data_IF_307557957451
#
_entry.id   IF_307557957451
#
_cell.length_a   1.000
_cell.length_b   1.000
_cell.length_c   1.000
_cell.angle_alpha   90.00
_cell.angle_beta   90.00
_cell.angle_gamma   90.00
#
_symmetry.space_group_name_H-M   'P 1'
#
loop_
_entity.id
_entity.type
_entity.pdbx_description
1 polymer ?
#
# COMPACT_ATOMS: atom_id res chain seq x y z
N UNK A 1 22.94 19.23 30.57
CA UNK A 1 21.97 17.51 31.16
C UNK A 1 23.72 16.60 31.14
N UNK A 2 24.03 15.99 30.76
CA UNK A 2 25.56 15.54 31.05
C UNK A 2 26.55 16.38 31.70
N UNK A 3 27.03 17.24 31.63
CA UNK A 3 27.59 18.44 32.25
C UNK A 3 27.78 18.01 33.86
N UNK A 4 26.24 17.93 34.37
CA UNK A 4 25.60 18.19 35.87
C UNK A 4 24.83 16.17 36.19
N UNK A 5 25.34 15.48 35.41
CA UNK A 5 24.73 14.26 36.01
C UNK A 5 25.59 13.05 35.39
N UNK A 6 27.11 13.24 34.64
CA UNK A 6 27.44 12.44 34.28
C UNK A 6 26.82 10.86 33.18
N UNK A 7 27.75 10.15 32.73
CA UNK A 7 27.36 9.21 31.77
C UNK A 7 26.85 8.34 33.08
N UNK A 8 26.99 7.76 33.90
CA UNK A 8 26.74 7.11 35.10
C UNK A 8 25.32 7.24 35.45
N UNK A 9 24.80 8.26 35.87
CA UNK A 9 23.71 8.88 36.11
C UNK A 9 22.66 8.60 34.89
N UNK A 10 22.65 8.82 34.09
CA UNK A 10 22.27 8.54 32.63
C UNK A 10 22.01 7.41 32.68
N UNK A 11 22.95 5.95 32.86
CA UNK A 11 22.68 5.00 32.58
C UNK A 11 21.45 4.29 34.11
N UNK A 12 21.54 4.95 35.39
CA UNK A 12 20.55 5.06 36.16
C UNK A 12 18.99 5.27 35.99
N UNK A 13 18.91 6.80 35.06
CA UNK A 13 17.51 7.23 34.54
C UNK A 13 17.07 6.09 33.30
N UNK A 14 18.35 5.89 32.59
CA UNK A 14 17.95 4.62 31.50
C UNK A 14 17.02 3.29 32.21
N UNK A 15 17.99 2.86 33.52
CA UNK A 15 17.29 1.79 34.22
C UNK A 15 15.78 2.16 34.92
N UNK A 16 15.78 3.49 35.24
CA UNK A 16 14.67 4.09 35.62
C UNK A 16 13.07 3.72 34.49
N UNK A 17 13.48 4.71 33.24
CA UNK A 17 12.44 3.72 32.44
C UNK A 17 12.24 3.03 31.76
N UNK A 18 13.62 1.94 31.53
CA UNK A 18 13.34 0.87 31.39
C UNK A 18 12.67 -0.33 32.27
N UNK A 19 12.70 0.04 33.48
CA UNK A 19 11.61 -0.70 34.36
C UNK A 19 10.60 -0.28 34.63
N UNK A 20 9.92 1.12 33.84
CA UNK A 20 8.84 2.09 33.61
C UNK A 20 8.38 1.43 32.32
N UNK A 21 9.06 0.85 31.46
CA UNK A 21 8.69 0.13 30.23
C UNK A 21 8.79 -1.10 30.89
N UNK A 22 8.83 -1.65 31.19
CA UNK A 22 8.89 -3.23 31.31
C UNK A 22 7.65 -3.65 32.46
N UNK A 23 7.34 -2.33 33.13
CA UNK A 23 6.19 -2.58 34.03
C UNK A 23 4.65 -1.94 33.46
N UNK A 24 5.19 -1.07 32.10
CA UNK A 24 4.02 -0.86 31.43
C UNK A 24 3.84 -2.37 30.43
N UNK A 25 4.68 -3.03 29.98
CA UNK A 25 4.24 -4.22 29.30
C UNK A 25 4.00 -5.60 30.28
N UNK A 26 4.25 -5.44 31.57
CA UNK A 26 4.21 -6.31 32.22
C UNK A 26 1.84 -6.60 32.65
N UNK A 27 1.98 -5.14 32.83
CA UNK A 27 0.52 -4.49 32.97
C UNK A 27 -0.29 -5.05 31.91
N UNK A 28 0.17 -4.92 30.88
CA UNK A 28 -0.08 -4.85 29.28
C UNK A 28 -0.30 -6.62 29.49
N UNK A 29 0.08 -7.41 29.56
CA UNK A 29 0.76 -8.87 29.57
C UNK A 29 0.09 -9.68 28.69
N UNK A 30 -1.69 -9.59 29.39
CA UNK A 30 -2.28 -10.44 28.93
C UNK A 30 -2.71 -10.22 27.67
N UNK A 31 -3.11 -8.68 27.26
CA UNK A 31 -3.40 -8.34 25.90
C UNK A 31 -2.12 -8.83 25.08
N UNK A 32 -1.00 -8.74 25.51
CA UNK A 32 0.17 -8.91 24.70
C UNK A 32 0.70 -10.10 24.13
N UNK A 33 0.06 -10.96 25.72
CA UNK A 33 0.25 -12.99 25.18
C UNK A 33 -0.62 -12.97 23.97
N UNK A 34 -1.79 -12.56 23.66
CA UNK A 34 -2.81 -12.59 22.30
C UNK A 34 -1.41 -12.01 21.61
N UNK A 35 -1.18 -11.09 21.84
CA UNK A 35 -0.40 -10.70 19.98
C UNK A 35 0.84 -11.03 19.65
N UNK A 36 1.36 -11.94 20.52
CA UNK A 36 2.76 -12.39 20.67
C UNK A 36 2.84 -13.67 20.02
N UNK A 37 1.56 -14.91 20.48
CA UNK A 37 1.09 -15.33 19.96
C UNK A 37 0.60 -15.39 18.32
N UNK A 38 -0.25 -14.28 18.05
CA UNK A 38 -0.71 -13.72 16.83
C UNK A 38 0.95 -13.12 15.91
N UNK A 39 1.77 -12.91 16.64
CA UNK A 39 2.96 -12.30 15.94
C UNK A 39 3.69 -13.45 15.23
N UNK A 40 3.72 -15.01 16.19
CA UNK A 40 4.35 -15.93 16.24
C UNK A 40 3.63 -16.33 14.98
N UNK A 41 2.51 -16.71 14.82
CA UNK A 41 1.37 -17.16 14.00
C UNK A 41 1.72 -16.60 12.51
N UNK A 42 1.55 -14.55 12.65
CA UNK A 42 2.23 -14.46 11.80
C UNK A 42 3.44 -14.46 10.64
N UNK A 43 4.59 -15.06 11.54
CA UNK A 43 5.53 -15.48 11.29
C UNK A 43 5.69 -16.60 10.85
N UNK A 44 5.09 -17.25 11.10
CA UNK A 44 5.06 -18.94 10.73
C UNK A 44 4.20 -18.29 9.39
N UNK A 45 3.14 -18.34 9.24
CA UNK A 45 2.20 -18.25 8.27
C UNK A 45 2.86 -17.04 6.52
N UNK A 46 3.88 -16.13 7.48
CA UNK A 46 4.93 -15.74 6.35
C UNK A 46 5.81 -16.37 6.13
N UNK A 47 6.27 -17.46 6.38
CA UNK A 47 7.12 -18.34 6.24
C UNK A 47 6.80 -19.18 5.30
N UNK A 48 6.01 -19.68 4.82
CA UNK A 48 4.94 -20.73 4.20
C UNK A 48 4.79 -20.30 2.79
N UNK A 49 3.89 -18.86 2.43
CA UNK A 49 3.66 -18.63 1.29
C UNK A 49 4.04 -17.57 1.09
N UNK A 50 4.45 -16.25 1.87
CA UNK A 50 4.39 -15.05 1.43
C UNK A 50 5.81 -14.81 1.11
N UNK A 51 6.78 -15.61 1.22
CA UNK A 51 7.96 -15.63 0.48
C UNK A 51 8.42 -15.90 -1.00
N UNK A 52 7.42 -17.25 -1.07
CA UNK A 52 6.75 -17.27 -2.87
C UNK A 52 6.42 -15.92 -3.03
N UNK A 53 5.02 -15.41 -2.61
CA UNK A 53 4.28 -14.13 -2.88
C UNK A 53 5.68 -13.16 -3.67
N UNK A 54 6.56 -13.00 -2.76
CA UNK A 54 7.53 -12.40 -2.62
C UNK A 54 8.45 -12.76 -4.04
N UNK A 55 8.56 -13.98 -4.38
CA UNK A 55 9.86 -14.29 -5.55
C UNK A 55 8.76 -14.17 -6.73
N UNK A 56 7.23 -14.02 -7.08
CA UNK A 56 6.66 -14.16 -7.87
C UNK A 56 6.53 -12.76 -8.61
N UNK A 57 6.40 -11.94 -7.40
CA UNK A 57 5.66 -10.09 -7.82
C UNK A 57 7.06 -9.64 -8.35
N UNK A 58 7.30 -9.24 -9.60
CA UNK A 58 8.41 -8.14 -9.88
C UNK A 58 8.70 -7.02 -9.01
N UNK A 59 7.16 -6.89 -9.13
CA UNK A 59 6.94 -5.16 -8.58
C UNK A 59 7.27 -5.29 -6.47
N UNK A 60 7.07 -6.16 -5.82
CA UNK A 60 7.07 -6.55 -4.76
C UNK A 60 8.92 -6.99 -4.50
N UNK A 61 9.30 -7.47 -5.09
CA UNK A 61 10.89 -7.44 -5.34
C UNK A 61 11.39 -6.22 -5.57
N UNK A 62 11.17 -4.90 -6.62
CA UNK A 62 12.00 -4.11 -6.71
C UNK A 62 11.54 -3.28 -5.63
N UNK A 63 10.21 -2.99 -5.01
CA UNK A 63 9.89 -2.44 -3.22
C UNK A 63 11.25 -3.14 -2.53
N UNK A 64 11.40 -4.61 -2.78
CA UNK A 64 12.29 -5.14 -1.24
C UNK A 64 13.72 -4.67 -1.51
N UNK A 65 14.20 -4.26 -3.08
CA UNK A 65 15.55 -4.43 -3.35
C UNK A 65 15.60 -2.63 -2.47
N UNK A 66 14.81 -1.59 -3.06
CA UNK A 66 15.24 0.09 -2.76
C UNK A 66 14.78 -0.28 -1.14
N UNK A 67 14.15 -1.36 -0.26
CA UNK A 67 13.86 -0.95 0.96
C UNK A 67 15.46 -1.19 2.05
N UNK A 68 15.81 -2.71 0.70
CA UNK A 68 16.86 -3.67 1.69
C UNK A 68 18.21 -2.37 1.22
N UNK A 69 18.17 -1.91 0.19
CA UNK A 69 19.70 -0.93 -0.13
C UNK A 69 19.45 0.76 0.56
N UNK A 70 18.34 1.17 1.03
CA UNK A 70 17.92 1.64 1.89
C UNK A 70 18.83 1.60 3.21
N UNK A 71 18.23 0.53 3.80
CA UNK A 71 18.95 -0.24 4.90
C UNK A 71 20.44 -0.01 5.34
N UNK A 72 20.67 -1.04 3.84
CA UNK A 72 22.34 -1.16 3.92
C UNK A 72 23.32 0.09 3.65
N UNK A 73 22.69 1.31 3.23
CA UNK A 73 23.26 2.46 3.10
C UNK A 73 23.16 3.48 4.21
N UNK A 74 22.16 3.08 5.14
CA UNK A 74 21.90 3.35 6.42
C UNK A 74 23.14 2.73 7.52
N UNK A 75 23.17 1.52 7.30
CA UNK A 75 23.79 0.58 8.26
C UNK A 75 25.34 1.53 7.89
N UNK A 76 25.77 1.62 6.60
CA UNK A 76 27.27 1.96 6.29
C UNK A 76 27.33 3.44 6.96
N UNK A 77 26.57 4.26 6.70
CA UNK A 77 26.66 5.78 7.08
C UNK A 77 26.56 5.70 8.29
N UNK A 78 25.65 5.06 9.22
CA UNK A 78 25.67 4.80 10.85
C UNK A 78 26.97 4.69 11.32
N UNK A 79 27.84 3.39 10.48
CA UNK A 79 28.95 3.43 10.89
C UNK A 79 30.49 4.38 10.68
N UNK A 80 30.12 4.99 9.29
CA UNK A 80 30.97 6.07 9.44
C UNK A 80 30.64 7.37 10.31
N UNK A 81 29.36 7.83 10.84
CA UNK A 81 29.20 8.52 11.65
C UNK A 81 29.79 7.89 13.10
N UNK A 82 29.12 7.09 13.65
CA UNK A 82 30.04 6.54 14.94
C UNK A 82 31.64 6.62 14.90
N UNK A 83 31.85 6.22 13.72
CA UNK A 83 33.65 6.22 13.50
C UNK A 83 34.07 7.53 13.68
N UNK A 84 33.30 8.62 12.83
CA UNK A 84 34.40 10.01 12.69
C UNK A 84 34.32 10.62 14.22
N UNK A 85 32.99 10.35 15.01
CA UNK A 85 32.31 10.99 16.53
C UNK A 85 33.84 10.21 16.61
N UNK A 86 34.17 8.65 17.09
CA UNK A 86 34.88 8.19 17.64
C UNK A 86 36.74 8.64 17.67
N UNK A 87 36.92 9.17 16.40
CA UNK A 87 38.60 9.85 16.21
C UNK A 87 38.23 11.22 16.72
N UNK A 88 37.36 12.21 16.91
CA UNK A 88 37.58 13.63 16.65
C UNK A 88 37.07 13.35 18.12
N UNK A 89 35.76 13.25 19.03
CA UNK A 89 35.18 13.18 20.11
C UNK A 89 36.25 12.24 21.60
N UNK A 90 36.95 12.71 22.25
CA UNK A 90 37.69 12.00 23.31
C UNK A 90 36.64 11.98 24.55
N UNK A 91 37.03 10.88 25.03
CA UNK A 91 35.84 10.97 26.24
C UNK A 91 34.08 9.97 26.09
N UNK A 92 33.63 9.38 27.14
CA UNK A 92 32.50 9.07 27.21
C UNK A 92 31.39 10.06 27.22
N UNK A 93 31.68 10.97 28.01
CA UNK A 93 30.41 12.19 28.15
C UNK A 93 30.45 13.02 27.09
N UNK A 94 31.57 13.62 26.39
CA UNK A 94 31.38 14.21 25.37
C UNK A 94 30.83 13.76 24.69
N UNK A 95 30.82 12.31 24.07
CA UNK A 95 29.98 11.66 23.15
C UNK A 95 28.97 11.43 23.42
N UNK A 96 28.63 11.24 24.61
CA UNK A 96 27.18 11.54 24.84
C UNK A 96 26.51 12.95 24.68
N UNK A 97 26.76 13.87 25.29
CA UNK A 97 26.44 14.95 24.99
C UNK A 97 26.21 15.85 23.46
N UNK A 98 27.41 15.18 22.82
CA UNK A 98 27.28 15.54 21.12
C UNK A 98 26.12 14.48 20.41
N UNK A 99 26.01 13.43 20.93
CA UNK A 99 24.63 12.88 20.41
C UNK A 99 23.48 13.11 20.58
N UNK A 100 23.12 13.52 22.21
CA UNK A 100 22.17 14.34 22.61
C UNK A 100 21.94 15.55 21.82
N UNK A 101 22.45 16.46 21.55
CA UNK A 101 22.79 18.09 20.45
C UNK A 101 22.11 17.22 19.26
N UNK A 102 22.99 16.53 19.18
CA UNK A 102 22.95 16.28 16.92
C UNK A 102 21.53 15.69 17.08
N UNK A 103 21.31 14.59 18.05
CA UNK A 103 19.74 13.36 17.49
C UNK A 103 18.30 15.12 18.08
N UNK A 104 18.95 15.55 18.93
CA UNK A 104 17.81 16.71 19.45
C UNK A 104 17.62 17.50 17.87
N UNK A 105 18.54 18.42 17.60
CA UNK A 105 18.61 18.90 16.19
C UNK A 105 18.24 18.60 14.96
N UNK A 106 18.83 17.33 15.02
CA UNK A 106 18.54 16.45 13.85
C UNK A 106 16.71 16.16 13.78
N UNK A 107 16.07 16.09 15.05
CA UNK A 107 14.52 15.68 14.77
C UNK A 107 13.78 16.76 14.73
N UNK A 108 14.35 18.05 15.47
CA UNK A 108 13.65 19.15 14.98
C UNK A 108 13.72 19.91 13.19
N UNK A 109 14.59 19.39 13.01
CA UNK A 109 14.88 19.58 11.34
C UNK A 109 14.23 18.97 10.73
N UNK A 110 13.85 17.52 11.16
CA UNK A 110 13.53 16.54 10.29
C UNK A 110 12.05 16.86 10.32
N UNK A 111 11.03 17.54 11.50
CA UNK A 111 9.70 17.51 11.48
C UNK A 111 9.77 18.72 10.77
N UNK A 112 11.00 19.80 10.52
CA UNK A 112 10.68 20.93 10.01
C UNK A 112 10.08 20.60 7.91
N UNK A 113 11.51 19.52 7.67
CA UNK A 113 11.82 19.02 6.60
C UNK A 113 10.28 17.80 6.01
N UNK A 114 9.68 17.42 7.15
CA UNK A 114 8.00 16.46 6.79
C UNK A 114 7.33 17.26 6.28
N UNK A 115 6.96 18.44 7.37
CA UNK A 115 5.70 19.16 7.27
C UNK A 115 5.79 20.41 5.99
N UNK A 116 7.47 21.11 5.53
CA UNK A 116 6.88 22.00 4.25
C UNK A 116 7.52 20.94 3.32
N UNK A 117 8.85 20.12 3.04
CA UNK A 117 9.43 19.69 1.84
C UNK A 117 8.74 18.70 1.71
N UNK A 118 7.93 17.30 2.22
CA UNK A 118 7.65 16.16 1.70
C UNK A 118 6.33 16.77 0.98
N UNK A 119 5.28 17.14 1.73
CA UNK A 119 4.41 17.72 0.72
C UNK A 119 4.38 18.43 -0.71
N UNK A 120 5.53 19.27 -0.28
CA UNK A 120 6.11 19.88 -1.11
C UNK A 120 6.65 19.44 -2.76
N UNK A 121 7.57 18.27 -2.35
CA UNK A 121 7.93 17.47 -3.41
C UNK A 121 6.79 16.56 -4.01
N UNK A 122 6.32 15.98 -3.09
CA UNK A 122 5.35 15.35 -3.38
C UNK A 122 4.23 15.77 -4.54
N UNK A 123 3.77 17.02 -4.07
CA UNK A 123 2.82 17.94 -4.87
C UNK A 123 2.78 18.74 -6.41
N UNK A 124 4.55 19.05 -6.15
CA UNK A 124 5.12 19.62 -7.51
C UNK A 124 5.92 18.78 -8.54
N UNK A 125 6.39 17.23 -7.69
CA UNK A 125 7.32 16.54 -8.77
C UNK A 125 6.56 15.18 -8.72
N UNK A 126 5.68 14.76 -7.84
CA UNK A 126 5.28 13.68 -7.93
C UNK A 126 6.20 12.33 -7.26
N UNK A 127 5.34 11.56 -6.91
CA UNK A 127 5.93 10.23 -6.41
C UNK A 127 7.18 9.41 -7.23
N UNK A 128 7.51 10.20 -8.79
CA UNK A 128 8.66 9.62 -9.09
C UNK A 128 10.13 10.14 -8.60
N UNK A 129 9.75 11.76 -8.65
CA UNK A 129 10.67 12.25 -8.07
C UNK A 129 11.20 11.91 -6.79
N UNK A 130 10.25 11.93 -5.86
CA UNK A 130 10.12 11.77 -4.39
C UNK A 130 11.29 11.16 -4.09
N UNK A 131 10.75 9.19 -4.79
CA UNK A 131 11.72 8.28 -4.70
C UNK A 131 13.61 8.33 -5.49
N UNK A 132 14.01 9.18 -5.80
CA UNK A 132 15.45 9.60 -6.26
C UNK A 132 15.83 10.43 -5.07
N UNK A 133 15.16 11.60 -4.31
CA UNK A 133 15.53 13.10 -3.62
C UNK A 133 16.28 12.05 -2.28
N UNK A 134 15.97 10.86 -1.92
CA UNK A 134 16.39 10.63 -0.90
C UNK A 134 18.20 10.10 -1.58
N UNK A 135 18.52 9.08 -2.41
CA UNK A 135 19.54 8.52 -2.72
C UNK A 135 20.52 9.68 -3.21
N UNK A 136 19.46 10.18 -4.25
CA UNK A 136 20.87 11.57 -4.42
C UNK A 136 21.40 12.37 -3.53
N UNK A 137 20.44 13.00 -2.37
CA UNK A 137 21.10 13.81 -1.31
C UNK A 137 21.80 12.64 -0.55
N UNK A 138 22.03 11.84 -0.31
CA UNK A 138 23.01 10.84 -0.21
C UNK A 138 23.99 10.51 -0.70
N UNK A 139 24.20 10.69 -2.01
CA UNK A 139 24.72 10.61 -3.04
C UNK A 139 25.85 11.77 -2.83
N UNK A 140 25.39 13.56 -2.85
CA UNK A 140 26.10 14.15 -2.34
C UNK A 140 26.53 14.40 -1.34
N UNK A 141 25.77 13.93 0.23
CA UNK A 141 26.63 14.14 1.49
C UNK A 141 27.52 12.97 1.74
N UNK A 142 27.37 12.25 0.62
CA UNK A 142 28.57 10.92 0.85
C UNK A 142 29.52 10.90 -0.22
N UNK A 143 29.60 11.89 -1.07
CA UNK A 143 30.85 12.71 -1.80
C UNK A 143 31.88 13.37 -1.15
N UNK A 144 30.44 14.67 0.15
CA UNK A 144 31.38 15.22 1.00
C UNK A 144 32.80 14.71 1.68
N UNK A 145 32.17 13.27 2.14
CA UNK A 145 32.67 12.57 3.02
C UNK A 145 33.84 12.18 2.15
N UNK A 146 33.68 11.44 1.33
CA UNK A 146 35.05 11.01 0.10
C UNK A 146 35.84 12.20 -0.18
N UNK A 147 35.64 13.27 -0.34
CA UNK A 147 36.26 14.64 -0.13
C UNK A 147 37.29 14.61 0.98
N UNK A 148 36.68 14.85 2.04
CA UNK A 148 36.87 15.61 3.73
C UNK A 148 36.29 14.37 4.23
N UNK A 149 36.81 13.50 4.56
CA UNK A 149 36.66 12.58 5.66
C UNK A 149 36.19 12.78 7.27
N UNK A 150 35.73 14.14 7.83
CA UNK A 150 35.49 14.67 9.04
C UNK A 150 34.39 14.82 9.67
N UNK A 151 34.23 14.92 10.89
CA UNK A 151 32.76 15.13 11.78
C UNK A 151 31.74 15.58 10.74
N UNK A 152 32.07 16.82 10.46
CA UNK A 152 31.10 17.79 9.58
C UNK A 152 30.45 16.89 8.76
N UNK A 153 31.19 16.19 7.48
CA UNK A 153 30.79 15.52 6.65
C UNK A 153 30.44 14.38 6.58
N UNK A 154 30.14 13.52 7.86
CA UNK A 154 29.67 12.36 8.93
C UNK A 154 28.23 12.86 8.80
N UNK A 155 28.66 14.15 9.61
CA UNK A 155 27.16 14.65 10.67
C UNK A 155 26.39 15.04 9.86
N UNK A 156 26.54 15.69 8.30
CA UNK A 156 25.47 16.23 7.20
C UNK A 156 24.75 14.74 7.00
N UNK A 157 25.76 13.79 6.13
CA UNK A 157 25.71 12.43 5.54
C UNK A 157 24.20 11.84 6.49
N UNK A 158 24.92 11.91 7.90
CA UNK A 158 23.69 11.12 8.77
C UNK A 158 22.61 12.04 8.84
N UNK A 159 22.62 13.51 9.04
CA UNK A 159 21.55 14.31 9.08
C UNK A 159 20.64 14.50 8.35
N UNK A 160 21.14 14.39 6.70
CA UNK A 160 20.30 14.16 5.45
C UNK A 160 19.93 12.74 5.36
N UNK A 161 20.07 11.63 6.24
CA UNK A 161 19.67 10.50 5.46
C UNK A 161 18.33 10.55 6.76
N UNK A 162 18.71 10.85 8.00
CA UNK A 162 17.38 11.10 9.05
C UNK A 162 16.48 11.67 8.81
N UNK A 163 16.94 13.21 8.58
CA UNK A 163 15.74 14.05 7.86
C UNK A 163 15.07 13.47 6.43
N UNK A 164 15.65 13.05 5.71
CA UNK A 164 15.08 12.48 4.20
C UNK A 164 14.58 10.95 4.49
N UNK A 165 14.55 10.29 5.10
CA UNK A 165 14.23 8.75 5.25
C UNK A 165 12.74 8.83 6.26
N UNK A 166 12.91 9.57 7.25
CA UNK A 166 11.92 9.24 7.86
C UNK A 166 10.43 10.25 7.57
N UNK A 167 10.87 11.27 6.23
CA UNK A 167 9.93 11.90 6.04
C UNK A 167 9.47 11.72 4.63
N UNK A 168 10.22 11.22 3.48
CA UNK A 168 10.11 11.47 2.21
C UNK A 168 10.17 10.31 2.07
N UNK A 169 10.86 9.22 2.22
CA UNK A 169 11.47 7.64 2.10
C UNK A 169 9.81 7.12 2.62
N UNK A 170 9.64 7.67 3.71
CA UNK A 170 8.17 6.88 4.48
C UNK A 170 7.01 6.69 3.64
N UNK A 171 6.57 8.32 3.43
CA UNK A 171 5.70 8.80 2.81
C UNK A 171 5.84 8.07 1.07
N UNK A 172 6.71 8.35 0.38
CA UNK A 172 6.88 7.45 -1.01
C UNK A 172 7.11 5.85 -0.55
N UNK A 173 7.15 4.94 0.48
CA UNK A 173 7.04 3.75 0.98
C UNK A 173 5.74 3.39 1.07
N UNK A 174 4.81 4.12 1.61
CA UNK A 174 3.10 4.13 1.44
C UNK A 174 2.58 4.38 0.00
N UNK A 175 3.11 4.71 -0.72
CA UNK A 175 2.77 5.56 -1.81
C UNK A 175 2.64 3.96 -3.12
N UNK A 176 4.45 3.23 -3.05
CA UNK A 176 4.57 2.26 -3.41
C UNK A 176 3.87 0.86 -3.32
N UNK A 177 3.16 0.94 -1.87
CA UNK A 177 2.60 0.32 -1.40
C UNK A 177 1.02 0.30 -2.28
N UNK A 178 0.62 1.16 -2.37
CA UNK A 178 -0.95 1.81 -2.97
C UNK A 178 -1.05 0.71 -3.78
N UNK A 179 -0.52 0.46 -5.05
CA UNK A 179 -1.10 -0.23 -6.15
C UNK A 179 -1.15 -1.86 -5.70
N UNK A 180 -0.45 -2.25 -4.37
CA UNK A 180 -0.94 -3.93 -4.26
C UNK A 180 -2.37 -3.74 -3.42
N UNK A 181 -2.84 -5.56 -3.97
CA UNK A 181 -3.70 -5.75 -3.23
C UNK A 181 -4.05 -5.61 -2.24
N UNK A 182 -5.25 -5.33 -1.36
CA UNK A 182 -5.28 -6.03 0.01
C UNK A 182 -4.59 -6.71 0.73
N UNK A 183 -5.65 -7.74 0.10
CA UNK A 183 -5.25 -8.94 1.14
C UNK A 183 -3.71 -9.57 0.35
N UNK A 184 -3.11 -8.96 -0.22
CA UNK A 184 -1.64 -9.38 -0.22
C UNK A 184 -1.01 -8.51 0.42
N UNK A 185 -1.03 -6.76 0.17
CA UNK A 185 -0.85 -5.93 1.29
C UNK A 185 -0.67 -6.08 3.18
N UNK A 186 -1.54 -7.09 3.24
CA UNK A 186 -1.38 -7.35 5.10
C UNK A 186 -0.66 -8.40 5.27
N UNK A 187 -0.11 -8.89 4.02
CA UNK A 187 0.64 -10.40 4.20
C UNK A 187 2.10 -9.73 4.43
N UNK A 188 2.39 -8.97 2.74
CA UNK A 188 3.60 -8.67 2.23
C UNK A 188 3.96 -7.80 3.17
N UNK A 189 3.54 -6.38 3.66
CA UNK A 189 4.19 -5.12 4.41
C UNK A 189 4.73 -5.68 5.61
N UNK A 190 4.44 -6.48 6.14
CA UNK A 190 5.15 -6.84 7.88
C UNK A 190 6.04 -7.99 7.26
N UNK A 191 6.33 -8.61 6.29
CA UNK A 191 6.87 -8.99 5.80
C UNK A 191 8.10 -8.81 5.30
N UNK A 192 7.39 -7.27 4.78
CA UNK A 192 8.70 -6.39 4.05
C UNK A 192 9.57 -5.84 5.02
N UNK A 193 8.50 -5.55 6.11
CA UNK A 193 9.06 -4.36 6.81
C UNK A 193 10.23 -4.68 8.35
N UNK A 194 9.88 -6.39 8.62
CA UNK A 194 10.63 -6.91 9.37
C UNK A 194 11.75 -8.02 8.56
N UNK A 195 11.37 -8.74 7.83
CA UNK A 195 12.46 -9.45 7.10
C UNK A 195 13.92 -8.86 6.23
N UNK A 196 13.23 -7.60 5.36
CA UNK A 196 14.35 -6.82 4.81
C UNK A 196 14.91 -5.86 6.22
N UNK A 197 14.33 -5.72 6.68
CA UNK A 197 15.18 -4.67 7.58
C UNK A 197 15.94 -5.55 8.54
N UNK A 198 15.89 -6.52 8.89
CA UNK A 198 16.35 -7.83 9.62
C UNK A 198 17.64 -7.95 8.77
N UNK A 199 17.65 -8.47 7.49
CA UNK A 199 18.12 -9.02 6.56
C UNK A 199 19.21 -7.73 6.12
N UNK A 200 18.30 -6.58 5.34
CA UNK A 200 19.44 -5.45 5.24
C UNK A 200 20.61 -4.74 6.46
N UNK A 201 19.71 -4.92 7.69
CA UNK A 201 20.85 -4.75 8.57
C UNK A 201 22.28 -6.16 8.70
N UNK A 202 21.60 -6.88 8.71
CA UNK A 202 22.62 -8.23 8.55
C UNK A 202 23.57 -8.12 7.12
N UNK A 203 23.12 -8.24 6.08
CA UNK A 203 23.72 -8.04 4.88
C UNK A 203 24.79 -6.88 5.10
N UNK A 204 24.51 -5.40 5.44
CA UNK A 204 24.96 -4.59 5.97
C UNK A 204 26.09 -4.34 7.23
N UNK A 205 25.62 -5.03 8.03
CA UNK A 205 26.89 -5.54 9.44
C UNK A 205 27.85 -6.56 8.14
N UNK A 206 27.84 -7.55 7.80
CA UNK A 206 28.82 -9.00 6.97
C UNK A 206 29.48 -7.92 6.42
N UNK A 207 29.02 -6.90 5.83
CA UNK A 207 29.57 -6.07 4.54
C UNK A 207 30.67 -4.99 5.23
N UNK A 208 30.04 -4.86 6.35
CA UNK A 208 30.75 -3.34 7.14
C UNK A 208 31.80 -4.82 7.96
N UNK A 209 31.80 -5.69 8.26
CA UNK A 209 32.84 -6.78 8.97
C UNK A 209 33.70 -7.70 8.00
N UNK A 210 33.56 -7.40 6.65
CA UNK A 210 34.44 -7.75 5.85
C UNK A 210 35.54 -6.45 5.29
N UNK A 211 34.66 -5.42 4.82
CA UNK A 211 34.95 -4.11 4.72
C UNK A 211 36.57 -3.76 5.69
N UNK A 212 35.98 -3.75 7.12
CA UNK A 212 36.84 -3.01 7.97
C UNK A 212 37.69 -4.11 8.94
N UNK A 213 36.90 -4.77 8.90
CA UNK A 213 38.02 -5.68 9.83
C UNK A 213 38.89 -6.56 9.09
N UNK A 214 38.94 -7.52 7.71
CA UNK A 214 39.55 -8.15 6.96
C UNK A 214 39.99 -7.32 5.79
N UNK A 215 39.62 -6.35 4.93
CA UNK A 215 40.28 -5.78 4.03
C UNK A 215 40.68 -4.28 4.57
N UNK A 216 40.46 -4.16 6.13
CA UNK A 216 41.12 -2.94 6.77
C UNK A 216 40.40 -1.00 6.05
N UNK A 217 39.24 -1.96 5.49
CA UNK A 217 38.76 -0.03 4.88
C UNK A 217 38.87 0.95 5.83
N UNK A 218 39.32 2.24 5.72
CA UNK A 218 38.70 3.16 6.28
C UNK A 218 37.80 3.90 5.67
N UNK A 219 37.41 5.67 6.85
CA UNK A 219 36.20 6.04 6.36
C UNK A 219 35.86 6.04 5.12
N UNK A 220 36.47 6.43 4.15
CA UNK A 220 36.88 7.24 3.06
C UNK A 220 36.37 5.55 1.78
N UNK A 221 37.05 4.94 2.18
CA UNK A 221 36.97 3.52 1.32
C UNK A 221 35.16 2.82 1.55
N UNK A 222 34.99 2.88 3.40
CA UNK A 222 33.43 2.69 3.18
C UNK A 222 32.73 3.84 2.57
N UNK A 223 32.81 4.76 1.65
CA UNK A 223 31.78 6.07 0.99
C UNK A 223 31.80 5.10 -0.35
N UNK A 224 33.06 4.66 -0.84
CA UNK A 224 32.82 3.60 -2.17
C UNK A 224 31.91 2.79 -2.32
N UNK A 225 31.70 2.08 -1.06
CA UNK A 225 30.83 0.94 -0.70
C UNK A 225 29.34 1.82 -0.63
N UNK A 226 29.12 3.11 -0.06
CA UNK A 226 28.16 3.46 0.26
C UNK A 226 27.35 4.12 -1.34
N UNK A 227 28.68 4.48 -2.37
CA UNK A 227 28.30 4.63 -3.55
C UNK A 227 28.18 3.60 -4.55
N UNK A 228 28.34 2.29 -4.51
CA UNK A 228 27.90 1.23 -5.48
C UNK A 228 26.43 1.06 -4.89
N UNK A 229 26.44 0.40 -3.59
CA UNK A 229 24.69 0.49 -2.58
C UNK A 229 23.85 1.73 -3.53
N UNK A 230 24.61 3.13 -3.75
CA UNK A 230 23.78 4.01 -4.02
C UNK A 230 23.23 4.22 -5.90
N UNK A 231 23.88 3.55 -6.41
CA UNK A 231 23.97 3.38 -7.56
C UNK A 231 23.00 2.19 -8.31
N UNK A 232 23.33 0.98 -7.28
CA UNK A 232 21.94 0.62 -7.08
C UNK A 232 20.64 1.11 -7.18
N UNK A 233 20.67 1.34 -5.52
CA UNK A 233 19.54 2.09 -5.67
C UNK A 233 19.01 2.93 -6.41
N UNK A 234 19.68 3.91 -6.92
CA UNK A 234 19.33 4.63 -8.01
C UNK A 234 18.39 3.86 -9.29
N UNK A 235 19.46 3.06 -9.94
CA UNK A 235 18.75 1.88 -10.78
C UNK A 235 17.61 1.41 -10.56
N UNK A 236 17.66 0.77 -9.48
CA UNK A 236 16.17 -0.20 -8.59
C UNK A 236 15.27 1.07 -8.38
N UNK A 237 15.34 1.90 -8.62
CA UNK A 237 14.27 2.78 -8.21
C UNK A 237 13.99 3.93 -9.76
N UNK A 238 14.86 3.89 -10.28
CA UNK A 238 14.55 4.15 -12.21
C UNK A 238 14.19 2.58 -12.79
N UNK A 239 14.27 1.74 -12.27
CA UNK A 239 13.67 0.40 -13.08
C UNK A 239 12.06 0.88 -12.16
N UNK A 240 11.76 0.91 -11.18
CA UNK A 240 10.27 1.32 -10.23
C UNK A 240 9.83 2.24 -11.03
N UNK A 241 10.67 3.22 -11.28
CA UNK A 241 9.92 4.23 -12.58
C UNK A 241 8.84 3.50 -13.29
N UNK A 242 9.85 3.30 -14.43
CA UNK A 242 9.60 2.11 -15.74
C UNK A 242 8.23 1.40 -15.75
N UNK A 243 8.19 0.18 -14.42
CA UNK A 243 7.59 -0.23 -14.05
C UNK A 243 6.01 0.24 -13.85
N UNK A 244 6.27 1.79 -12.70
CA UNK A 244 5.34 2.19 -12.14
C UNK A 244 4.67 2.83 -13.57
N UNK A 245 5.06 3.27 -14.48
CA UNK A 245 4.44 4.29 -15.69
C UNK A 245 3.99 3.15 -16.61
N UNK A 246 4.10 1.72 -16.18
CA UNK A 246 3.58 0.68 -17.52
C UNK A 246 2.13 -0.20 -16.09
N UNK A 247 2.65 0.45 -14.99
CA UNK A 247 1.26 -0.32 -13.75
C UNK A 247 0.58 0.99 -13.88
N UNK A 248 0.92 2.18 -13.81
CA UNK A 248 -0.08 3.64 -13.61
C UNK A 248 -1.11 3.50 -15.38
N UNK A 249 -0.34 3.23 -16.47
CA UNK A 249 -0.77 3.63 -17.66
C UNK A 249 -1.57 1.96 -18.12
N UNK A 250 -1.42 0.89 -17.36
CA UNK A 250 -2.59 -0.44 -17.12
C UNK A 250 -3.38 0.93 -15.78
N UNK A 251 -3.08 1.29 -14.56
CA UNK A 251 -4.59 1.73 -13.88
C UNK A 251 -5.28 3.37 -14.46
N UNK A 252 -4.88 4.19 -15.39
CA UNK A 252 -5.04 5.33 -16.13
C UNK A 252 -5.81 4.62 -17.11
N UNK A 253 -5.92 3.77 -17.71
CA UNK A 253 -6.73 2.78 -18.76
C UNK A 253 -7.45 1.71 -17.76
N UNK A 254 -7.35 1.37 -16.38
CA UNK A 254 -7.85 0.03 -15.31
C UNK A 254 -7.84 0.47 -14.20
N UNK A 255 -8.71 1.95 -13.94
CA UNK A 255 -8.91 2.86 -12.77
C UNK A 255 -10.29 2.53 -12.52
N UNK A 256 -11.22 1.22 -13.22
CA UNK A 256 -12.24 0.75 -12.78
C UNK A 256 -12.37 -0.88 -12.83
N UNK A 257 -11.16 -1.36 -13.35
CA UNK A 257 -10.94 -2.93 -13.75
C UNK A 257 -10.16 -3.78 -13.44
N UNK A 258 -9.47 -3.75 -12.33
CA UNK A 258 -8.76 -4.90 -11.65
C UNK A 258 -9.35 -5.80 -10.91
N UNK A 259 -10.71 -5.67 -10.36
CA UNK A 259 -11.02 -6.75 -9.35
C UNK A 259 -11.65 -7.39 -10.83
N UNK A 260 -12.34 -7.01 -11.62
CA UNK A 260 -12.63 -7.65 -12.39
C UNK A 260 -12.34 -8.20 -13.62
N UNK A 261 -11.09 -8.09 -14.32
CA UNK A 261 -10.41 -8.50 -15.43
C UNK A 261 -9.72 -10.06 -14.59
N UNK A 262 -10.08 -10.81 -13.22
CA UNK A 262 -9.85 -11.80 -12.67
C UNK A 262 -10.84 -12.87 -13.29
N UNK A 263 -11.70 -12.41 -13.43
CA UNK A 263 -13.08 -13.36 -13.72
C UNK A 263 -13.25 -13.34 -15.56
N UNK A 264 -12.91 -12.25 -15.99
CA UNK A 264 -14.05 -11.90 -17.42
C UNK A 264 -12.77 -11.87 -18.74
N UNK A 265 -11.85 -12.28 -18.47
CA UNK A 265 -10.71 -12.79 -19.65
C UNK A 265 -11.09 -14.38 -20.46
N UNK A 266 -11.90 -15.25 -19.17
CA UNK A 266 -12.10 -16.54 -19.36
C UNK A 266 -13.30 -17.06 -18.81
N UNK A 267 -14.31 -16.46 -19.28
CA UNK A 267 -15.51 -17.22 -18.87
C UNK A 267 -15.30 -18.43 -19.11
N UNK A 268 -14.79 -19.55 -18.97
CA UNK A 268 -15.28 -20.67 -19.37
C UNK A 268 -16.25 -21.32 -19.34
N UNK A 269 -16.66 -22.24 -20.27
CA UNK A 269 -18.50 -23.15 -20.17
C UNK A 269 -18.06 -23.40 -18.84
N UNK A 270 -17.64 -23.90 -18.21
CA UNK A 270 -17.70 -24.53 -16.46
C UNK A 270 -18.16 -22.91 -15.48
N UNK A 271 -17.56 -22.04 -15.65
CA UNK A 271 -17.47 -20.82 -15.04
C UNK A 271 -18.98 -20.32 -15.44
N UNK A 272 -19.25 -20.34 -17.01
CA UNK A 272 -20.91 -20.02 -16.90
C UNK A 272 -21.76 -20.97 -16.55
N UNK A 273 -21.14 -22.11 -16.86
CA UNK A 273 -22.11 -23.40 -15.79
C UNK A 273 -22.20 -23.05 -14.24
N UNK A 274 -21.54 -22.69 -13.34
CA UNK A 274 -21.54 -22.29 -11.98
C UNK A 274 -22.36 -21.15 -11.96
N UNK A 275 -22.58 -19.96 -12.49
CA UNK A 275 -22.98 -18.84 -12.30
C UNK A 275 -24.48 -19.30 -12.57
N UNK A 276 -24.50 -20.21 -13.80
CA UNK A 276 -26.12 -20.67 -13.96
C UNK A 276 -26.81 -21.53 -12.39
N UNK A 277 -25.76 -22.32 -12.19
CA UNK A 277 -26.18 -22.86 -11.00
C UNK A 277 -26.69 -21.91 -9.57
N UNK A 278 -25.67 -21.08 -9.27
CA UNK A 278 -25.94 -19.41 -8.50
C UNK A 278 -27.04 -19.63 -8.58
N UNK A 279 -27.23 -18.18 -9.95
CA UNK A 279 -28.57 -18.12 -10.28
C UNK A 279 -29.87 -18.82 -9.65
N UNK A 280 -30.00 -19.90 -10.19
CA UNK A 280 -30.84 -20.56 -10.42
C UNK A 280 -31.45 -20.86 -8.95
N UNK A 281 -30.47 -21.49 -7.97
CA UNK A 281 -30.79 -21.87 -6.68
C UNK A 281 -29.37 -21.75 -5.44
N UNK A 282 -28.74 -20.34 -5.32
CA UNK A 282 -28.13 -19.87 -4.28
C UNK A 282 -28.96 -19.21 -3.27
N UNK A 283 -27.92 -19.03 -1.93
CA UNK A 283 -28.39 -18.32 -1.74
C UNK A 283 -28.42 -17.04 -1.62
N UNK A 284 -29.56 -15.85 -1.27
CA UNK A 284 -29.79 -14.29 -1.72
C UNK A 284 -28.03 -13.65 -1.87
N UNK A 285 -27.06 -13.71 -1.11
CA UNK A 285 -25.67 -13.25 -1.10
C UNK A 285 -25.25 -13.46 -1.99
N UNK A 286 -25.27 -14.94 -2.48
CA UNK A 286 -24.51 -15.64 -3.71
C UNK A 286 -24.90 -15.47 -4.97
N UNK A 287 -26.53 -15.08 -4.75
CA UNK A 287 -27.32 -14.41 -6.08
C UNK A 287 -26.54 -12.67 -6.27
N UNK A 288 -27.51 -12.34 -5.19
CA UNK A 288 -26.51 -10.80 -5.14
C UNK A 288 -25.14 -10.96 -5.90
N UNK A 289 -24.17 -11.61 -5.15
CA UNK A 289 -22.77 -11.93 -5.84
C UNK A 289 -22.41 -11.55 -7.26
N UNK A 290 -23.14 -12.82 -7.99
CA UNK A 290 -22.98 -13.19 -9.01
C UNK A 290 -24.06 -12.15 -10.39
N UNK A 291 -25.22 -12.03 -9.67
CA UNK A 291 -25.27 -10.43 -10.15
C UNK A 291 -24.66 -9.49 -10.55
N UNK A 292 -23.69 -9.08 -9.67
CA UNK A 292 -22.50 -7.66 -9.68
C UNK A 292 -21.33 -8.69 -10.78
N UNK A 293 -21.22 -9.42 -10.54
CA UNK A 293 -20.51 -10.01 -11.57
C UNK A 293 -20.55 -9.33 -13.14
N UNK A 294 -22.15 -10.13 -13.65
CA UNK A 294 -22.92 -10.14 -14.48
C UNK A 294 -23.11 -8.74 -14.98
N UNK A 295 -23.39 -7.33 -14.11
CA UNK A 295 -23.53 -6.29 -14.12
C UNK A 295 -22.41 -5.55 -14.99
N UNK A 296 -20.89 -6.44 -14.27
CA UNK A 296 -19.60 -5.66 -14.54
C UNK A 296 -19.39 -6.44 -15.89
N UNK A 297 -19.52 -7.96 -16.25
CA UNK A 297 -19.30 -8.56 -17.33
C UNK A 297 -20.76 -8.95 -18.19
N UNK A 298 -21.40 -8.40 -18.95
CA UNK A 298 -22.33 -8.37 -19.63
C UNK A 298 -22.45 -10.04 -20.40
N UNK A 299 -22.78 -11.51 -20.14
CA UNK A 299 -22.68 -12.59 -20.39
C UNK A 299 -23.84 -12.84 -21.21
N UNK A 300 -24.28 -12.62 -22.42
CA UNK A 300 -25.35 -12.57 -23.17
C UNK A 300 -26.46 -14.12 -22.84
N UNK A 301 -25.73 -15.31 -22.67
CA UNK A 301 -25.99 -16.67 -22.66
C UNK A 301 -26.64 -16.89 -21.19
N UNK A 302 -26.82 -15.82 -19.85
CA UNK A 302 -26.76 -16.03 -19.21
C UNK A 302 -28.30 -15.25 -19.04
N UNK A 303 -28.92 -14.32 -19.89
CA UNK A 303 -30.18 -13.30 -19.96
C UNK A 303 -31.36 -14.02 -19.76
N UNK A 304 -31.49 -15.46 -20.24
CA UNK A 304 -32.75 -16.08 -19.74
C UNK A 304 -32.83 -16.57 -18.44
N UNK A 305 -31.67 -17.23 -17.40
CA UNK A 305 -31.67 -17.70 -16.46
C UNK A 305 -32.25 -16.57 -15.27
N UNK A 306 -31.71 -15.22 -15.63
CA UNK A 306 -32.02 -14.01 -15.15
C UNK A 306 -34.24 -13.26 -14.99
N UNK A 307 -33.87 -13.93 -16.30
CA UNK A 307 -35.74 -14.10 -16.24
C UNK A 307 -36.67 -14.42 -15.30
N UNK A 308 -36.37 -15.65 -14.87
CA UNK A 308 -36.33 -16.24 -13.50
C UNK A 308 -36.53 -15.87 -11.80
N UNK A 309 -35.24 -14.63 -12.05
CA UNK A 309 -35.07 -14.34 -10.58
C UNK A 309 -35.71 -12.68 -10.73
N UNK A 310 -37.07 -12.30 -11.59
CA UNK A 310 -37.47 -10.68 -11.84
C UNK A 310 -38.67 -11.22 -10.73
N UNK A 311 -39.22 -12.47 -10.57
CA UNK A 311 -40.17 -13.12 -9.00
C UNK A 311 -39.52 -13.26 -8.21
N UNK A 312 -37.96 -13.01 -7.65
CA UNK A 312 -37.58 -13.26 -6.37
C UNK A 312 -38.42 -12.91 -5.12
N UNK A 313 -38.35 -13.55 -3.89
CA UNK A 313 -38.90 -13.31 -2.78
C UNK A 313 -38.20 -12.19 -2.33
N UNK A 314 -36.75 -11.71 -2.84
CA UNK A 314 -35.87 -10.67 -2.24
C UNK A 314 -35.76 -9.45 -2.92
N UNK A 315 -36.03 -7.97 -2.89
CA UNK A 315 -36.65 -7.05 -3.62
C UNK A 315 -34.67 -6.95 -4.44
N UNK A 316 -33.87 -6.90 -3.20
CA UNK A 316 -32.38 -6.41 -3.96
C UNK A 316 -32.38 -7.38 -5.19
N UNK A 317 -32.46 -8.92 -4.82
CA UNK A 317 -32.64 -9.86 -6.33
C UNK A 317 -33.29 -9.17 -7.27
N UNK A 318 -34.28 -9.06 -7.35
CA UNK A 318 -35.60 -8.23 -8.26
C UNK A 318 -34.86 -7.32 -8.90
N UNK A 319 -34.63 -5.69 -8.10
CA UNK A 319 -33.86 -4.73 -8.47
C UNK A 319 -33.21 -4.76 -9.36
N UNK A 320 -31.88 -6.09 -9.13
CA UNK A 320 -30.39 -6.25 -9.90
C UNK A 320 -30.63 -7.16 -11.06
N UNK A 321 -31.73 -7.93 -11.00
CA UNK A 321 -31.87 -8.43 -12.29
C UNK A 321 -32.37 -7.69 -13.86
N UNK A 322 -33.02 -7.04 -13.08
CA UNK A 322 -33.44 -5.95 -13.92
C UNK A 322 -32.17 -4.76 -14.39
N UNK A 323 -31.71 -4.52 -13.83
CA UNK A 323 -30.70 -3.64 -14.13
C UNK A 323 -29.58 -4.38 -14.70
N UNK A 324 -29.02 -5.81 -14.31
CA UNK A 324 -28.45 -6.54 -15.21
C UNK A 324 -29.18 -6.79 -16.90
N UNK A 325 -30.12 -7.06 -17.04
CA UNK A 325 -30.73 -7.03 -18.13
C UNK A 325 -30.59 -5.62 -18.85
N UNK A 326 -30.93 -4.83 -18.11
CA UNK A 326 -30.81 -3.31 -19.01
C UNK A 326 -29.15 -3.04 -19.39
N UNK A 327 -27.96 -3.84 -18.69
CA UNK A 327 -26.70 -3.74 -18.92
C UNK A 327 -26.27 -4.39 -20.23
N UNK A 328 -27.12 -5.26 -19.93
CA UNK A 328 -26.50 -6.87 -21.25
C UNK A 328 -27.43 -5.89 -22.38
N UNK A 329 -28.45 -5.21 -22.50
CA UNK A 329 -29.06 -5.00 -23.55
C UNK A 329 -29.96 -5.87 -24.04
N UNK A 330 -30.62 -6.94 -23.28
CA UNK A 330 -31.44 -7.67 -23.80
C UNK A 330 -32.43 -7.74 -24.09
N UNK A 331 -33.10 -7.33 -25.10
CA UNK A 331 -34.45 -6.90 -26.06
C UNK A 331 -35.28 -8.33 -25.83
N UNK A 332 -36.36 -7.98 -25.49
CA UNK A 332 -37.75 -8.84 -25.59
C UNK A 332 -37.65 -9.16 -24.46
N UNK A 333 -37.69 -9.07 -23.07
CA UNK A 333 -38.52 -9.01 -21.75
C UNK A 333 -39.03 -8.10 -20.99
N UNK A 334 -39.69 -7.11 -21.87
CA UNK A 334 -40.38 -5.97 -21.52
C UNK A 334 -41.64 -6.45 -20.92
N UNK A 335 -42.03 -7.48 -21.65
CA UNK A 335 -43.58 -8.29 -21.25
C UNK A 335 -43.74 -8.45 -19.41
N UNK A 336 -41.95 -9.08 -19.46
CA UNK A 336 -41.40 -9.71 -18.09
C UNK A 336 -41.13 -8.83 -16.93
N UNK A 337 -40.61 -7.36 -17.45
CA UNK A 337 -40.43 -6.63 -15.97
C UNK A 337 -41.63 -5.15 -16.12
N UNK A 338 -42.59 -5.35 -17.26
CA UNK A 338 -44.03 -4.98 -16.84
C UNK A 338 -44.76 -5.00 -15.33
N UNK A 339 -44.75 -6.12 -14.63
CA UNK A 339 -45.63 -6.11 -13.83
C UNK A 339 -45.01 -5.70 -12.81
N UNK A 340 -43.47 -5.41 -12.82
CA UNK A 340 -42.60 -5.12 -11.56
C UNK A 340 -42.41 -3.62 -11.32
N UNK A 341 -43.53 -2.75 -12.42
CA UNK A 341 -43.95 -1.41 -12.38
C UNK A 341 -44.24 -1.27 -10.93
N UNK A 342 -45.41 -1.87 -10.41
CA UNK A 342 -46.49 -2.02 -9.42
C UNK A 342 -45.48 -2.76 -8.33
N UNK A 343 -43.97 -3.22 -8.02
CA UNK A 343 -43.15 -3.87 -7.28
C UNK A 343 -43.59 -3.12 -5.61
N UNK A 344 -43.41 -3.97 -4.44
CA UNK A 344 -43.56 -2.98 -3.30
C UNK A 344 -42.55 -2.32 -3.06
N UNK A 345 -40.94 -2.53 -3.54
CA UNK A 345 -40.08 -1.56 -3.63
C UNK A 345 -39.81 -0.45 -4.77
N UNK A 346 -39.48 0.27 -4.03
CA UNK A 346 -39.67 1.59 -4.67
C UNK A 346 -38.45 1.31 -6.17
N UNK A 347 -37.18 1.13 -5.42
CA UNK A 347 -35.79 0.65 -6.10
C UNK A 347 -35.99 -0.26 -7.36
N UNK A 348 -36.86 -1.67 -7.15
CA UNK A 348 -37.24 -2.29 -8.11
C UNK A 348 -38.11 -1.50 -8.97
N UNK A 349 -39.34 -0.89 -8.72
CA UNK A 349 -40.07 0.23 -9.67
C UNK A 349 -39.44 1.01 -10.79
N UNK A 350 -38.21 2.06 -9.94
CA UNK A 350 -37.19 2.48 -11.01
C UNK A 350 -36.50 1.94 -11.76
N UNK A 351 -35.68 0.65 -11.40
CA UNK A 351 -35.27 0.18 -12.51
C UNK A 351 -35.81 -0.72 -13.60
N UNK A 352 -37.46 -0.70 -13.47
CA UNK A 352 -38.46 -1.67 -14.72
C UNK A 352 -38.65 -0.56 -15.21
N UNK A 353 -39.50 0.85 -14.94
CA UNK A 353 -39.42 2.40 -15.48
C UNK A 353 -38.14 2.19 -16.48
N UNK A 354 -37.22 1.95 -15.89
CA UNK A 354 -35.62 2.32 -16.71
C UNK A 354 -35.77 1.64 -18.02
N UNK A 355 -35.84 0.28 -17.66
CA UNK A 355 -35.68 -1.03 -18.84
C UNK A 355 -36.94 -1.11 -19.36
N UNK A 356 -37.94 -0.53 -19.10
CA UNK A 356 -38.75 -0.39 -20.28
C UNK A 356 -39.14 0.72 -21.03
N UNK A 357 -38.87 1.73 -20.43
CA UNK A 357 -38.43 3.11 -21.20
C UNK A 357 -37.32 2.60 -22.40
N UNK A 358 -36.22 1.91 -21.77
CA UNK A 358 -35.26 1.82 -23.01
C UNK A 358 -35.56 0.33 -24.02
N UNK A 359 -36.33 -0.45 -23.84
CA UNK A 359 -36.45 -1.65 -24.34
C UNK A 359 -38.21 -1.88 -24.77
N UNK A 360 -39.10 -1.25 -24.22
CA UNK A 360 -40.46 -1.54 -24.87
C UNK A 360 -41.08 -1.24 -25.38
N UNK A 361 -40.05 -0.82 -26.75
CA UNK A 361 -40.70 -0.78 -28.20
C UNK A 361 -41.66 0.86 -28.59
N UNK A 362 -42.24 1.39 -27.76
CA UNK A 362 -42.89 2.52 -27.68
C UNK A 362 -42.06 4.08 -27.31
N UNK A 363 -42.69 4.78 -28.35
CA UNK A 363 -41.82 6.41 -27.61
C UNK A 363 -41.54 6.26 -26.33
N UNK A 364 -40.50 6.79 -25.67
CA UNK A 364 -39.73 6.34 -24.68
C UNK A 364 -40.77 7.37 -23.93
N UNK A 365 -41.05 9.15 -24.26
CA UNK A 365 -41.34 10.11 -24.06
C UNK A 365 -42.56 9.88 -23.77
N UNK A 366 -43.50 9.50 -25.00
CA UNK A 366 -44.67 9.17 -24.60
C UNK A 366 -45.00 8.37 -22.96
N UNK A 367 -44.15 7.25 -23.04
CA UNK A 367 -44.47 6.29 -21.75
C UNK A 367 -44.22 7.03 -20.46
N UNK A 368 -42.93 7.98 -20.49
CA UNK A 368 -42.49 8.51 -19.43
C UNK A 368 -43.71 9.43 -19.07
N UNK A 369 -44.14 10.30 -20.18
CA UNK A 369 -45.43 11.09 -19.41
C UNK A 369 -46.53 9.89 -18.88
N UNK A 370 -46.95 9.10 -19.33
CA UNK A 370 -47.94 8.54 -18.61
C UNK A 370 -47.93 7.52 -17.80
N UNK A 371 -46.09 7.61 -16.90
CA UNK A 371 -45.79 7.32 -15.27
C UNK A 371 -45.98 8.61 -14.98
N UNK A 372 -45.58 9.01 -15.40
CA UNK A 372 -45.45 10.79 -14.66
C UNK A 372 -46.70 11.18 -13.96
N UNK A 373 -47.94 11.10 -15.05
CA UNK A 373 -49.28 11.40 -14.45
C UNK A 373 -50.31 10.07 -13.44
N UNK A 374 -49.28 8.75 -13.41
CA UNK A 374 -49.80 7.53 -12.63
C UNK A 374 -49.26 8.07 -11.32
N UNK A 375 -49.83 7.66 -9.82
CA UNK A 375 -49.44 8.51 -8.51
C UNK A 375 -47.94 8.21 -8.30
N UNK A 376 -47.79 9.89 -7.31
CA UNK A 376 -46.59 10.48 -6.61
C UNK A 376 -45.33 9.63 -6.39
N UNK A 377 -45.42 8.23 -5.98
CA UNK A 377 -43.83 7.67 -5.75
C UNK A 377 -43.31 7.22 -7.41
N UNK A 378 -44.35 6.89 -8.50
CA UNK A 378 -43.79 6.52 -9.73
C UNK A 378 -42.50 7.76 -10.44
N UNK A 379 -43.95 8.65 -9.68
CA UNK A 379 -43.41 9.93 -10.42
C UNK A 379 -41.68 10.49 -10.04
N UNK A 380 -41.31 9.98 -8.59
CA UNK A 380 -40.04 10.33 -8.28
C UNK A 380 -39.05 9.46 -9.11
N UNK A 381 -38.98 8.08 -9.15
CA UNK A 381 -38.16 7.26 -10.00
C UNK A 381 -37.80 7.91 -11.77
N UNK A 382 -39.17 7.78 -12.24
CA UNK A 382 -38.97 8.38 -13.33
C UNK A 382 -38.09 9.82 -13.63
N UNK A 383 -37.66 10.92 -13.15
CA UNK A 383 -37.21 12.30 -12.78
C UNK A 383 -35.17 11.68 -12.44
N UNK A 384 -35.21 10.58 -11.66
CA UNK A 384 -33.79 10.22 -11.35
C UNK A 384 -32.86 9.44 -12.04
#
# INVERSE_FOLDING_TARGET
>A
MADRLGTEDLLLVSVGILALCAFIVWLLREEMEAGEEASARLTEDLSQGAFSLLRDSSHLRTIAAILGLTIIVGTLLDWQFNRAVELHIVGEDAKTEFFGKFFAILNVVSISVQVVFTGWVLRRYGLQVALLVLPLGLAVASAGILAVPVLLTASLAKGTEGALRYSLDQATRELLFLPVPTHVKYKAKPLVDLAIYRGGTGVGGILLLLAVNVAGLGIREVSVLVFVALGLWIAAALRMRREFGRSLRRLIGVQDVRLEELVVGHLNAETIEELRRTLRGGEVERITYALALLERAPTPELARDLRELLDHPDEEVRRRAVATLSKMRSEGHADDVRPLLEDASLDVRTEAVRYVCEFGGVDPAAQMESFLSDESEVRLAAVG
#
